data_IF_944198337095
#
_entry.id   IF_944198337095
#
_cell.length_a   1.000
_cell.length_b   1.000
_cell.length_c   1.000
_cell.angle_alpha   90.00
_cell.angle_beta   90.00
_cell.angle_gamma   90.00
#
_symmetry.space_group_name_H-M   'P 1'
#
loop_
_entity.id
_entity.type
_entity.pdbx_description
1 polymer ?
#
# COMPACT_ATOMS: atom_id res chain seq x y z
N UNK A 1 34.38 2.54 4.42
CA UNK A 1 32.75 2.39 4.34
C UNK A 1 32.78 0.95 3.02
N UNK A 2 31.84 -0.10 3.61
CA UNK A 2 31.22 -0.79 2.38
C UNK A 2 30.47 -0.45 1.68
N UNK A 3 29.80 -0.94 0.42
CA UNK A 3 29.06 -0.34 -0.65
C UNK A 3 28.23 -1.71 -0.69
N UNK A 4 26.30 -1.68 -0.92
CA UNK A 4 26.04 -2.68 -1.20
C UNK A 4 24.39 -2.68 -2.31
N UNK A 5 24.65 -3.32 -3.11
CA UNK A 5 23.48 -3.42 -3.61
C UNK A 5 21.97 -3.12 -3.14
N UNK A 6 20.86 -3.14 -3.71
CA UNK A 6 19.29 -3.31 -2.99
C UNK A 6 18.69 -4.59 -2.96
N UNK A 7 19.43 -5.38 -3.75
CA UNK A 7 18.87 -6.79 -4.05
C UNK A 7 19.41 -7.91 -2.65
N UNK A 8 20.81 -7.32 -2.59
CA UNK A 8 21.04 -8.36 -1.20
C UNK A 8 21.26 -7.65 -0.15
N UNK A 9 20.91 -6.03 -0.12
CA UNK A 9 20.53 -4.98 0.86
C UNK A 9 19.00 -5.47 1.97
N UNK A 10 18.05 -5.94 1.04
CA UNK A 10 16.95 -6.52 1.26
C UNK A 10 16.38 -7.80 1.82
N UNK A 11 17.88 -8.50 1.65
CA UNK A 11 17.65 -9.72 1.90
C UNK A 11 18.61 -9.83 3.41
N UNK A 12 19.63 -8.64 3.54
CA UNK A 12 19.76 -9.13 5.71
C UNK A 12 18.81 -8.93 6.38
N UNK A 13 18.81 -9.79 7.37
CA UNK A 13 18.30 -9.54 8.53
C UNK A 13 18.76 -8.93 9.42
N UNK A 14 17.66 -8.47 10.44
CA UNK A 14 17.89 -7.23 11.41
C UNK A 14 18.14 -6.02 11.11
N UNK A 15 17.89 -5.75 9.88
CA UNK A 15 18.61 -4.39 8.82
C UNK A 15 18.04 -3.38 9.31
N UNK A 16 18.51 -2.01 9.59
CA UNK A 16 17.38 -0.58 9.54
C UNK A 16 18.23 0.03 8.43
N UNK A 17 17.29 0.56 7.50
CA UNK A 17 18.03 1.58 6.87
C UNK A 17 17.59 3.24 6.75
N UNK A 18 18.78 3.99 6.52
CA UNK A 18 18.59 5.12 7.01
C UNK A 18 18.81 6.05 6.02
N UNK A 19 17.70 6.71 6.11
CA UNK A 19 17.10 7.80 4.82
C UNK A 19 17.78 8.69 4.76
N UNK A 20 18.80 9.50 4.60
CA UNK A 20 19.59 11.27 4.59
C UNK A 20 18.54 12.31 3.79
N UNK A 21 17.77 11.97 2.95
CA UNK A 21 17.23 12.91 2.24
C UNK A 21 16.37 13.86 3.10
N UNK A 22 16.00 14.67 2.36
CA UNK A 22 15.20 15.76 3.24
C UNK A 22 13.28 14.68 3.44
N UNK A 23 12.98 15.91 4.61
CA UNK A 23 11.56 14.59 5.18
C UNK A 23 10.53 14.46 3.86
N UNK A 24 10.88 15.62 3.47
CA UNK A 24 9.47 15.91 2.35
C UNK A 24 10.01 14.12 1.39
N UNK A 25 11.08 14.19 0.91
CA UNK A 25 11.28 13.08 0.18
C UNK A 25 11.40 11.92 0.66
N UNK A 26 11.38 11.53 2.14
CA UNK A 26 11.18 10.43 2.55
C UNK A 26 9.48 10.43 2.82
N UNK A 27 8.88 11.15 3.32
CA UNK A 27 6.90 11.38 3.26
C UNK A 27 6.48 10.99 1.72
N UNK A 28 7.00 10.82 1.14
CA UNK A 28 6.32 11.03 -0.69
C UNK A 28 7.03 9.51 -0.98
N UNK A 29 7.84 9.12 -0.66
CA UNK A 29 8.35 7.74 -0.66
C UNK A 29 9.55 6.84 -0.23
N UNK A 30 9.90 5.58 1.16
CA UNK A 30 11.27 5.42 1.26
C UNK A 30 11.29 3.93 1.26
N UNK A 31 12.39 3.61 1.37
CA UNK A 31 12.55 2.12 1.61
C UNK A 31 11.84 1.78 3.03
N UNK A 32 10.84 0.19 2.95
CA UNK A 32 10.22 0.12 3.78
C UNK A 32 10.66 -0.13 5.06
N UNK A 33 10.49 0.30 6.56
CA UNK A 33 10.48 0.87 7.98
C UNK A 33 11.98 1.42 8.27
N UNK A 34 12.22 1.77 6.78
CA UNK A 34 13.58 3.18 7.24
C UNK A 34 13.52 4.33 7.90
N UNK A 35 14.55 4.30 8.62
CA UNK A 35 14.49 5.86 9.58
C UNK A 35 15.24 7.24 9.29
N UNK A 36 14.21 8.19 9.13
CA UNK A 36 14.43 9.58 8.54
C UNK A 36 15.58 10.36 9.32
N UNK A 37 16.69 10.47 9.04
CA UNK A 37 18.21 11.55 9.90
C UNK A 37 18.72 12.40 8.58
N UNK A 38 17.22 13.48 8.18
CA UNK A 38 17.78 14.12 7.10
C UNK A 38 19.11 15.35 7.36
N UNK A 39 20.17 15.04 6.06
CA UNK A 39 21.48 15.86 6.30
C UNK A 39 20.63 17.31 5.86
N UNK A 40 19.73 17.83 5.14
CA UNK A 40 19.04 18.95 5.10
C UNK A 40 18.17 18.97 4.98
N UNK A 41 17.06 19.91 5.90
CA UNK A 41 15.43 20.22 5.85
C UNK A 41 14.96 20.98 4.06
N UNK A 42 14.56 20.43 4.27
CA UNK A 42 13.34 20.89 2.50
C UNK A 42 14.15 22.33 1.93
N UNK A 43 14.42 23.15 2.63
CA UNK A 43 14.47 24.65 2.31
C UNK A 43 16.25 24.71 2.16
N UNK A 44 16.97 23.86 2.73
CA UNK A 44 18.39 23.98 3.11
C UNK A 44 19.05 23.22 1.71
N UNK A 45 17.79 21.83 1.60
CA UNK A 45 18.44 21.46 0.44
C UNK A 45 18.27 21.89 -0.99
N UNK A 46 17.08 23.09 -1.08
CA UNK A 46 16.45 23.59 -2.24
C UNK A 46 17.62 24.52 -2.53
N UNK A 47 18.17 25.19 -1.18
CA UNK A 47 18.94 26.25 -1.37
C UNK A 47 20.78 25.54 -1.82
N UNK A 48 21.24 24.33 -1.46
CA UNK A 48 22.42 23.72 -1.51
C UNK A 48 22.46 23.25 -3.42
N UNK A 49 21.17 22.76 -3.58
CA UNK A 49 20.44 22.45 -5.04
C UNK A 49 20.79 23.38 -5.75
N UNK A 50 20.63 24.51 -5.78
CA UNK A 50 20.61 26.13 -6.34
C UNK A 50 22.17 26.49 -6.70
N UNK A 51 22.47 26.42 -5.35
CA UNK A 51 23.81 26.68 -5.61
C UNK A 51 24.83 25.87 -6.27
N UNK A 52 24.96 24.45 -6.27
CA UNK A 52 25.37 23.73 -6.75
C UNK A 52 25.16 23.80 -8.82
N UNK A 53 23.69 24.32 -8.77
CA UNK A 53 23.73 24.19 -10.34
C UNK A 53 23.95 25.86 -10.89
N UNK A 54 24.13 26.65 -10.24
CA UNK A 54 24.80 27.99 -10.12
C UNK A 54 26.15 28.30 -10.10
N UNK A 55 26.76 28.00 -9.35
CA UNK A 55 28.10 27.92 -8.60
C UNK A 55 28.79 27.24 -8.89
N UNK A 56 28.16 26.03 -8.55
CA UNK A 56 29.21 24.42 -9.07
C UNK A 56 29.16 24.05 -7.62
N UNK A 57 30.22 22.49 -8.02
CA UNK A 57 30.01 21.69 -6.74
C UNK A 57 31.17 22.11 -5.40
N UNK A 58 32.19 23.42 -5.67
CA UNK A 58 32.72 23.62 -4.31
C UNK A 58 32.27 24.64 -3.70
N UNK A 59 31.22 25.47 -4.16
CA UNK A 59 30.01 26.82 -2.77
C UNK A 59 29.30 25.80 -2.63
N UNK A 60 28.60 24.57 -3.09
CA UNK A 60 27.74 23.72 -2.25
C UNK A 60 27.88 22.85 -1.61
N UNK A 61 29.47 22.55 -1.34
CA UNK A 61 30.33 21.56 -0.29
C UNK A 61 29.99 22.79 0.67
N UNK A 62 30.57 23.84 0.46
CA UNK A 62 30.79 25.38 1.53
C UNK A 62 29.64 25.43 2.08
N UNK A 63 28.79 25.59 1.42
CA UNK A 63 26.99 25.77 2.66
C UNK A 63 26.95 24.38 2.86
N UNK A 64 26.77 23.41 2.26
CA UNK A 64 26.51 22.15 3.10
C UNK A 64 27.57 21.98 4.62
N UNK A 65 28.51 22.45 4.36
CA UNK A 65 29.13 22.15 5.60
C UNK A 65 28.53 23.21 7.15
N UNK A 66 28.18 24.38 6.40
CA UNK A 66 27.24 25.42 7.39
C UNK A 66 25.82 24.21 7.63
N UNK A 67 25.27 24.51 6.97
CA UNK A 67 23.92 23.85 7.51
C UNK A 67 23.94 22.29 8.16
N UNK A 68 24.80 21.42 7.95
CA UNK A 68 25.41 19.47 8.91
C UNK A 68 26.38 20.07 10.20
N UNK A 69 27.45 20.74 9.98
CA UNK A 69 28.26 21.05 11.18
C UNK A 69 27.78 21.16 12.49
N UNK A 70 26.66 21.90 12.62
CA UNK A 70 26.16 22.05 13.92
C UNK A 70 25.01 20.62 14.02
N UNK A 71 24.50 19.63 13.13
CA UNK A 71 23.74 18.78 13.57
C UNK A 71 24.30 17.38 13.69
N UNK A 72 25.67 17.36 13.19
CA UNK A 72 26.59 16.08 13.27
C UNK A 72 26.58 15.35 14.35
N UNK A 73 26.85 16.14 15.43
CA UNK A 73 26.99 15.50 17.09
C UNK A 73 25.71 14.47 17.06
N UNK A 74 24.91 15.07 16.96
CA UNK A 74 23.13 14.48 17.31
C UNK A 74 22.73 13.35 16.24
N UNK A 75 23.04 13.46 15.12
CA UNK A 75 22.79 12.42 13.91
C UNK A 75 24.14 11.51 14.48
N UNK A 76 25.08 11.79 14.76
CA UNK A 76 26.29 10.60 15.12
C UNK A 76 25.13 9.69 16.32
N UNK A 77 25.03 10.37 17.54
CA UNK A 77 24.40 9.77 18.19
C UNK A 77 23.16 8.87 17.69
N UNK A 78 22.20 9.43 17.30
CA UNK A 78 21.44 8.71 16.67
C UNK A 78 21.29 7.52 15.48
N UNK A 79 22.45 7.27 14.84
CA UNK A 79 23.20 6.21 13.94
C UNK A 79 23.83 5.48 14.82
N UNK A 80 24.45 5.89 16.50
CA UNK A 80 25.03 4.68 16.95
C UNK A 80 23.89 4.23 17.76
N UNK A 81 22.91 4.98 18.03
CA UNK A 81 21.76 3.97 19.49
C UNK A 81 21.34 3.40 18.57
N UNK A 82 21.05 3.26 16.90
CA UNK A 82 20.17 2.56 15.84
C UNK A 82 21.16 1.26 15.81
N UNK A 83 22.81 1.43 15.48
CA UNK A 83 23.52 0.56 15.47
C UNK A 83 23.87 -0.48 16.98
N UNK A 84 23.60 -0.28 17.37
CA UNK A 84 23.49 -1.05 18.68
C UNK A 84 21.96 -1.73 18.78
N UNK A 85 21.21 -1.25 18.26
CA UNK A 85 19.57 -2.49 17.90
C UNK A 85 19.72 -3.02 16.76
N UNK A 86 20.58 -3.21 15.64
CA UNK A 86 20.32 -3.90 14.53
C UNK A 86 21.91 -4.08 13.96
N UNK A 87 21.65 -5.11 13.51
CA UNK A 87 22.94 -5.63 13.18
C UNK A 87 23.40 -5.60 12.02
N UNK A 88 22.75 -4.79 11.21
CA UNK A 88 22.89 -3.94 10.04
C UNK A 88 22.56 -2.50 9.73
N UNK A 89 23.45 -1.79 9.89
CA UNK A 89 22.90 -0.22 8.88
C UNK A 89 23.46 -0.35 7.55
N UNK A 90 22.25 0.38 7.03
CA UNK A 90 22.72 0.69 5.18
C UNK A 90 21.88 2.23 5.22
N UNK A 91 23.01 3.24 4.79
CA UNK A 91 22.64 4.58 5.21
C UNK A 91 22.28 4.70 3.11
N UNK A 92 21.35 5.71 3.10
CA UNK A 92 21.12 6.01 1.83
C UNK A 92 20.75 7.54 1.13
N UNK A 93 20.97 7.86 0.13
CA UNK A 93 20.48 9.14 0.30
C UNK A 93 19.60 9.03 -1.72
N UNK A 94 19.23 10.06 -2.29
CA UNK A 94 18.26 10.48 -3.19
C UNK A 94 19.29 8.95 -4.56
N UNK A 95 20.72 9.08 -4.43
CA UNK A 95 21.10 8.52 -5.85
C UNK A 95 22.02 7.89 -5.64
N UNK A 96 22.67 7.27 -4.07
CA UNK A 96 23.64 6.82 -3.67
C UNK A 96 25.20 8.30 -3.93
N UNK A 97 24.80 9.43 -3.63
CA UNK A 97 26.34 10.20 -4.12
C UNK A 97 27.22 10.91 -3.31
N UNK A 98 27.02 12.03 -2.70
CA UNK A 98 27.84 12.82 -1.84
C UNK A 98 27.10 12.90 -0.81
N UNK A 99 26.01 12.73 -0.73
CA UNK A 99 25.00 12.95 0.57
C UNK A 99 25.55 11.71 1.56
N UNK A 100 25.26 10.85 1.13
CA UNK A 100 25.13 9.56 2.21
C UNK A 100 26.34 8.90 1.93
N UNK A 101 27.24 9.40 0.32
CA UNK A 101 28.92 9.17 0.98
C UNK A 101 29.44 9.46 1.67
N UNK A 102 29.52 10.71 1.92
CA UNK A 102 30.58 11.85 2.93
C UNK A 102 29.88 11.52 4.71
N UNK A 103 28.55 11.08 4.80
CA UNK A 103 28.22 11.11 5.99
C UNK A 103 28.53 9.86 6.53
N UNK A 104 28.58 8.22 5.73
CA UNK A 104 28.56 7.65 5.71
C UNK A 104 30.25 6.89 5.88
N UNK A 105 31.39 8.11 5.47
CA UNK A 105 32.34 7.94 5.36
C UNK A 105 32.90 8.23 6.68
N UNK A 106 32.06 8.98 7.11
CA UNK A 106 32.74 9.98 8.25
C UNK A 106 32.26 8.65 9.76
N UNK A 107 30.94 8.49 9.79
CA UNK A 107 30.90 7.59 10.72
C UNK A 107 31.83 6.36 10.38
N UNK A 108 31.99 5.48 9.26
CA UNK A 108 32.55 4.36 8.47
C UNK A 108 34.14 4.87 9.41
N UNK A 109 34.71 6.42 9.50
CA UNK A 109 36.20 6.59 9.76
C UNK A 109 36.15 6.53 11.70
N UNK A 110 34.90 6.56 12.29
CA UNK A 110 35.04 6.80 13.62
C UNK A 110 34.56 5.24 14.34
N UNK A 111 34.04 4.38 13.25
CA UNK A 111 34.44 3.23 14.24
C UNK A 111 32.71 2.33 13.70
N UNK A 112 31.55 3.21 13.28
CA UNK A 112 30.21 2.62 13.30
C UNK A 112 30.51 1.59 11.72
N UNK A 113 30.17 0.48 11.83
CA UNK A 113 30.17 -0.53 10.88
C UNK A 113 28.64 -0.24 10.12
N UNK A 114 28.95 0.01 8.85
CA UNK A 114 27.96 0.38 8.02
C UNK A 114 28.33 0.30 6.75
N UNK A 115 26.62 0.15 5.60
CA UNK A 115 26.86 0.19 4.32
C UNK A 115 26.71 1.33 3.81
N UNK A 116 27.02 2.10 2.64
CA UNK A 116 26.00 2.47 1.74
C UNK A 116 25.49 2.33 0.45
N UNK A 117 24.16 2.59 0.20
CA UNK A 117 23.10 1.60 -0.39
C UNK A 117 23.98 2.13 -2.00
N UNK A 118 24.48 1.76 -3.05
CA UNK A 118 24.45 1.49 -4.19
C UNK A 118 23.10 2.24 -5.04
N UNK A 119 23.67 3.37 -5.86
CA UNK A 119 22.78 4.13 -6.88
C UNK A 119 21.52 4.71 -5.81
N UNK A 120 21.22 4.33 -4.01
CA UNK A 120 20.66 5.40 -3.63
C UNK A 120 18.76 4.69 -3.45
N UNK A 121 18.17 5.61 -3.28
CA UNK A 121 16.52 5.32 -2.97
C UNK A 121 16.35 5.39 -5.00
N UNK A 122 17.19 5.98 -5.68
CA UNK A 122 16.80 5.21 -6.98
C UNK A 122 16.75 4.45 -6.93
N UNK A 123 18.06 3.30 -6.99
CA UNK A 123 17.91 2.38 -7.40
C UNK A 123 17.02 1.16 -6.91
N UNK A 124 16.76 1.54 -5.53
CA UNK A 124 15.31 1.00 -5.02
C UNK A 124 14.49 1.31 -6.01
N UNK A 125 13.67 2.20 -5.99
CA UNK A 125 12.87 2.73 -6.97
C UNK A 125 12.70 1.62 -8.25
N UNK A 126 13.96 1.57 -8.81
CA UNK A 126 13.94 0.72 -10.39
C UNK A 126 14.02 -0.62 -10.07
N UNK A 127 15.25 -0.95 -8.84
CA UNK A 127 14.28 -2.36 -8.44
C UNK A 127 12.67 -3.09 -8.06
N UNK A 128 11.81 -2.21 -7.55
CA UNK A 128 10.60 -2.28 -7.20
C UNK A 128 9.81 -2.46 -8.70
N UNK A 129 10.32 -1.44 -9.39
CA UNK A 129 9.11 -1.37 -10.85
C UNK A 129 9.83 -2.47 -11.52
N UNK A 130 11.07 -3.03 -11.52
CA UNK A 130 11.79 -4.05 -12.45
C UNK A 130 11.07 -5.66 -11.86
N UNK A 131 10.85 -5.95 -10.05
CA UNK A 131 10.15 -6.91 -9.54
C UNK A 131 8.73 -6.64 -9.90
N UNK A 132 8.20 -6.30 -10.04
CA UNK A 132 6.27 -6.13 -10.14
C UNK A 132 5.69 -6.26 -11.87
N UNK A 133 7.38 -5.86 -12.45
CA UNK A 133 7.16 -6.14 -13.62
C UNK A 133 7.28 -7.97 -14.26
N UNK A 134 8.24 -8.29 -13.26
CA UNK A 134 8.19 -9.85 -13.54
C UNK A 134 7.49 -10.36 -12.50
N UNK A 135 6.44 -10.01 -12.01
CA UNK A 135 5.82 -10.85 -11.70
C UNK A 135 5.28 -12.19 -11.02
N UNK A 136 4.92 -12.17 -13.42
CA UNK A 136 4.25 -13.34 -13.01
C UNK A 136 5.40 -14.98 -13.00
N UNK A 137 6.84 -14.79 -12.87
CA UNK A 137 7.73 -15.72 -13.09
C UNK A 137 7.81 -15.76 -11.43
N UNK A 138 6.78 -14.87 -10.45
CA UNK A 138 7.55 -15.33 -8.87
C UNK A 138 6.45 -15.73 -8.11
N UNK A 139 5.10 -15.09 -8.33
CA UNK A 139 4.00 -15.79 -8.03
C UNK A 139 2.68 -15.86 -8.53
N UNK A 140 1.64 -16.79 -7.60
CA UNK A 140 0.51 -16.48 -8.88
C UNK A 140 -0.61 -16.19 -7.26
N UNK A 141 -1.77 -15.69 -8.07
CA UNK A 141 -2.89 -14.67 -7.28
C UNK A 141 -4.12 -15.89 -7.56
N UNK A 142 -4.38 -16.00 -5.91
CA UNK A 142 -5.55 -16.46 -5.38
C UNK A 142 -7.05 -15.23 -5.51
N UNK A 143 -7.62 -15.14 -6.51
CA UNK A 143 -8.14 -13.86 -6.20
C UNK A 143 -10.05 -13.87 -5.61
N UNK A 144 -10.10 -13.15 -4.88
CA UNK A 144 -11.53 -13.30 -4.50
C UNK A 144 -12.29 -12.13 -5.19
N UNK A 145 -13.51 -12.60 -5.72
CA UNK A 145 -14.33 -11.84 -6.08
C UNK A 145 -15.73 -11.83 -5.23
N UNK A 146 -16.24 -10.95 -5.73
CA UNK A 146 -17.68 -10.91 -4.99
C UNK A 146 -17.83 -9.15 -5.21
N UNK A 147 -19.62 -9.03 -5.12
CA UNK A 147 -19.86 -7.84 -4.85
C UNK A 147 -19.72 -6.80 -3.85
N UNK A 148 -20.47 -5.66 -4.05
CA UNK A 148 -19.74 -4.88 -2.68
C UNK A 148 -20.58 -4.82 -1.36
N UNK A 149 -19.40 -5.33 -0.27
CA UNK A 149 -20.25 -5.53 0.95
C UNK A 149 -20.02 -6.93 1.40
N UNK A 150 -19.63 -7.86 0.45
CA UNK A 150 -19.53 -9.30 0.51
C UNK A 150 -18.35 -9.56 2.15
N UNK A 151 -17.61 -9.00 2.42
CA UNK A 151 -17.10 -9.26 3.05
C UNK A 151 -15.57 -9.51 2.89
N UNK A 152 -14.95 -9.27 1.36
CA UNK A 152 -13.41 -9.52 1.06
C UNK A 152 -12.73 -8.99 2.12
N UNK A 153 -12.47 -8.02 2.32
CA UNK A 153 -11.57 -7.40 3.53
C UNK A 153 -11.52 -8.05 4.51
N UNK A 154 -12.68 -8.83 5.32
CA UNK A 154 -12.61 -9.07 6.57
C UNK A 154 -11.90 -10.55 6.22
N UNK A 155 -11.92 -11.24 5.48
CA UNK A 155 -11.40 -12.27 4.57
C UNK A 155 -10.08 -12.85 4.96
N UNK A 156 -9.77 -10.94 3.98
CA UNK A 156 -8.23 -11.17 3.74
C UNK A 156 -7.47 -10.73 4.83
N UNK A 157 -8.28 -9.70 5.84
CA UNK A 157 -7.45 -9.57 7.08
C UNK A 157 -7.36 -11.02 7.96
N UNK A 158 -8.53 -11.52 8.34
CA UNK A 158 -8.26 -13.12 8.65
C UNK A 158 -7.59 -14.00 8.37
N UNK A 159 -7.05 -14.10 6.94
CA UNK A 159 -6.89 -15.17 6.45
C UNK A 159 -5.10 -14.46 6.55
N UNK A 160 -4.65 -12.89 6.81
CA UNK A 160 -3.07 -12.37 7.09
C UNK A 160 -3.06 -12.94 9.23
N UNK A 161 -3.82 -12.72 9.41
CA UNK A 161 -3.58 -13.50 10.76
C UNK A 161 -3.59 -14.86 11.23
N UNK A 162 -3.82 -16.02 10.23
CA UNK A 162 -3.51 -16.90 9.91
C UNK A 162 -2.37 -17.31 9.58
N UNK A 163 -1.26 -15.99 9.00
CA UNK A 163 -0.34 -16.61 8.30
C UNK A 163 -0.15 -16.95 6.59
N UNK A 164 -1.39 -16.34 6.45
CA UNK A 164 -1.25 -16.89 4.95
C UNK A 164 -0.96 -15.18 4.09
N UNK A 165 -0.57 -15.14 3.04
CA UNK A 165 -0.10 -13.89 2.68
C UNK A 165 -1.11 -13.63 1.66
N UNK A 166 -1.28 -11.95 2.24
CA UNK A 166 -2.35 -11.04 0.71
C UNK A 166 -2.29 -9.77 0.40
N UNK A 167 -2.71 -9.62 -0.27
CA UNK A 167 -2.75 -8.49 -1.06
C UNK A 167 -3.99 -7.91 -0.74
N UNK A 168 -4.50 -6.74 -0.09
CA UNK A 168 -5.40 -5.40 0.27
C UNK A 168 -5.20 -4.52 -0.75
N UNK A 169 -6.07 -4.24 -1.87
CA UNK A 169 -5.49 -3.15 -2.82
C UNK A 169 -6.38 -2.15 -2.36
N UNK A 170 -7.26 -2.39 -1.28
CA UNK A 170 -7.78 -1.24 -1.30
C UNK A 170 -7.12 -0.27 0.42
N UNK A 171 -6.88 -1.20 1.05
CA UNK A 171 -6.43 -0.96 2.18
C UNK A 171 -4.66 -0.28 2.33
N UNK A 172 -4.51 -0.24 0.86
CA UNK A 172 -2.57 -0.30 0.45
C UNK A 172 -3.10 1.27 -0.39
N UNK A 173 -4.16 1.19 -1.12
CA UNK A 173 -4.53 2.47 -1.65
C UNK A 173 -5.34 3.70 -0.81
N UNK A 174 -5.48 3.02 0.23
CA UNK A 174 -6.04 4.12 1.24
C UNK A 174 -7.43 4.09 0.66
N UNK A 175 -8.51 3.42 0.06
CA UNK A 175 -9.63 3.41 -0.38
C UNK A 175 -10.48 2.45 -0.42
N UNK A 176 -11.57 2.10 0.17
CA UNK A 176 -12.67 1.38 0.29
C UNK A 176 -13.37 0.72 -0.92
N UNK A 177 -13.07 0.60 -2.44
CA UNK A 177 -13.26 -0.11 -3.47
C UNK A 177 -14.91 0.61 -3.61
N UNK A 178 -15.17 2.53 -3.39
CA UNK A 178 -16.27 2.60 -3.59
C UNK A 178 -16.39 3.87 -3.85
N UNK A 179 -17.10 4.79 -3.91
CA UNK A 179 -17.34 6.39 -4.13
C UNK A 179 -17.03 6.68 -3.04
N UNK A 180 -17.79 6.17 -1.68
CA UNK A 180 -17.52 6.35 -0.33
C UNK A 180 -16.09 6.18 0.32
N UNK A 181 -15.17 6.02 -0.47
CA UNK A 181 -14.16 4.89 -0.07
C UNK A 181 -13.04 5.61 0.69
N UNK A 182 -13.31 7.11 0.18
CA UNK A 182 -12.18 8.08 1.11
C UNK A 182 -12.75 8.73 2.55
N UNK A 183 -14.14 8.15 3.23
CA UNK A 183 -14.46 8.61 4.48
C UNK A 183 -13.93 7.75 5.00
N UNK A 184 -13.13 6.21 4.53
CA UNK A 184 -12.93 5.37 5.96
C UNK A 184 -11.45 5.64 6.34
N UNK A 185 -10.75 6.79 5.76
CA UNK A 185 -10.00 6.68 5.74
C UNK A 185 -9.48 8.29 6.26
N UNK A 186 -8.98 8.45 7.26
CA UNK A 186 -8.46 9.83 7.97
C UNK A 186 -7.46 10.14 7.34
N UNK A 187 -5.99 9.17 6.74
CA UNK A 187 -5.00 10.00 5.74
C UNK A 187 -4.94 10.04 4.62
N UNK A 188 -4.04 11.10 4.03
CA UNK A 188 -3.95 11.09 3.09
C UNK A 188 -3.64 9.87 2.07
N UNK A 189 -4.60 9.96 1.29
CA UNK A 189 -3.80 8.66 -0.32
C UNK A 189 -2.83 8.67 -0.17
N UNK A 190 -2.09 7.17 -1.07
CA UNK A 190 -0.96 7.03 -0.82
C UNK A 190 -0.16 7.84 -2.53
N UNK A 191 0.80 8.19 -3.35
CA UNK A 191 1.44 8.38 -4.11
C UNK A 191 1.34 6.84 -5.01
N UNK A 192 1.40 7.29 -6.25
CA UNK A 192 1.45 5.94 -6.91
C UNK A 192 3.14 5.17 -7.04
N UNK A 193 4.18 5.70 -6.26
CA UNK A 193 5.34 5.13 -5.86
C UNK A 193 5.16 4.59 -4.54
N UNK A 194 3.88 5.06 -3.68
CA UNK A 194 4.36 4.51 -2.02
C UNK A 194 2.96 3.78 -2.58
N UNK A 195 2.29 3.47 -3.08
CA UNK A 195 1.58 2.29 -3.30
C UNK A 195 2.03 1.31 -4.24
N UNK A 196 3.23 1.17 -5.11
CA UNK A 196 3.64 -0.05 -5.94
C UNK A 196 4.86 -0.42 -4.70
N UNK A 197 5.27 0.36 -3.88
CA UNK A 197 6.14 0.13 -2.71
C UNK A 197 5.39 -0.72 -1.85
N UNK A 198 4.14 -0.38 -1.46
CA UNK A 198 3.42 -1.69 -0.80
C UNK A 198 3.19 -2.89 -1.36
N UNK A 199 2.63 -2.76 -2.34
CA UNK A 199 2.74 -3.95 -2.96
C UNK A 199 3.51 -4.55 -3.11
N UNK A 200 5.00 -4.02 -3.71
CA UNK A 200 6.60 -4.82 -3.18
C UNK A 200 6.88 -5.46 -2.29
N UNK A 201 6.33 -4.88 -1.46
CA UNK A 201 7.27 -4.91 0.01
C UNK A 201 5.99 -5.84 0.40
N UNK A 202 4.98 -6.38 0.01
CA UNK A 202 4.15 -7.43 0.42
C UNK A 202 4.14 -8.02 -0.66
N UNK A 203 4.78 -8.77 -1.12
CA UNK A 203 5.20 -9.83 -2.19
C UNK A 203 6.64 -10.07 -1.87
N UNK A 204 7.39 -9.03 -2.21
CA UNK A 204 9.35 -9.52 -1.92
C UNK A 204 9.11 -10.17 -0.61
N UNK A 205 8.47 -9.99 0.92
CA UNK A 205 8.81 -10.80 1.90
C UNK A 205 7.49 -11.68 2.14
N UNK A 206 6.78 -12.00 1.27
CA UNK A 206 5.70 -13.34 1.25
C UNK A 206 6.36 -14.56 1.70
N UNK A 207 5.73 -15.53 2.41
CA UNK A 207 6.54 -16.61 2.85
C UNK A 207 5.88 -17.72 1.71
N UNK A 208 5.09 -17.07 0.87
CA UNK A 208 4.32 -18.31 -0.27
C UNK A 208 4.51 -17.37 -1.59
N UNK A 209 4.02 -18.50 -2.51
CA UNK A 209 4.14 -17.83 -4.31
C UNK A 209 2.84 -17.82 -4.56
N UNK A 210 1.64 -18.08 -3.49
CA UNK A 210 0.38 -18.19 -3.62
C UNK A 210 -0.61 -17.12 -2.67
N UNK A 211 -0.57 -15.87 -3.06
CA UNK A 211 -0.96 -14.98 -2.69
C UNK A 211 -2.63 -14.75 -3.13
N UNK A 212 -3.00 -14.40 -1.66
CA UNK A 212 -4.67 -14.05 -1.87
C UNK A 212 -4.41 -12.51 -2.32
N UNK A 213 -5.87 -11.85 -3.35
CA UNK A 213 -5.81 -10.69 -3.37
C UNK A 213 -6.92 -10.43 -3.66
N UNK A 214 -7.65 -9.22 -3.52
CA UNK A 214 -9.43 -8.78 -3.92
C UNK A 214 -9.11 -8.67 -5.46
N UNK A 215 -10.44 -8.90 -6.02
CA UNK A 215 -10.68 -8.44 -7.53
C UNK A 215 -11.90 -6.75 -7.35
N UNK A 216 -9.82 -5.92 -7.90
CA UNK A 216 -10.14 -4.53 -7.95
C UNK A 216 -10.62 -4.31 -9.49
N UNK A 217 -11.12 -3.26 -9.98
CA UNK A 217 -10.70 -2.56 -11.12
C UNK A 217 -9.15 -1.68 -11.15
N UNK A 218 -8.72 -2.13 -12.31
CA UNK A 218 -7.14 -1.42 -12.43
C UNK A 218 -6.85 -0.12 -11.97
N UNK A 219 -7.95 0.34 -11.81
CA UNK A 219 -7.88 1.84 -10.84
C UNK A 219 -8.55 1.69 -9.43
N UNK A 220 -7.78 1.98 -8.65
CA UNK A 220 -8.21 1.63 -7.00
C UNK A 220 -7.94 3.18 -6.53
N UNK A 221 -8.89 3.94 -6.30
CA UNK A 221 -9.33 5.73 -5.62
C UNK A 221 -8.23 6.35 -6.83
N UNK A 222 -6.98 6.89 -6.77
CA UNK A 222 -6.71 7.53 -7.66
C UNK A 222 -4.92 7.00 -8.13
N UNK A 223 -5.03 5.93 -6.68
CA UNK A 223 -3.76 5.02 -8.11
C UNK A 223 -3.91 3.93 -8.60
N UNK A 224 -3.47 3.43 -9.69
CA UNK A 224 -3.07 1.66 -10.55
C UNK A 224 -2.50 1.12 -9.72
N UNK A 225 -3.18 0.18 -10.25
CA UNK A 225 -2.93 -1.40 -9.71
C UNK A 225 -1.66 -1.55 -11.45
N UNK A 226 -0.29 -1.86 -11.04
CA UNK A 226 0.75 -2.45 -11.65
C UNK A 226 -0.13 -2.98 -13.17
N UNK A 227 0.01 -2.82 -14.31
CA UNK A 227 -0.53 -3.83 -15.51
C UNK A 227 -0.28 -5.28 -15.03
N UNK A 228 1.22 -5.31 -15.34
CA UNK A 228 1.38 -6.85 -14.70
C UNK A 228 1.00 -7.67 -13.80
N UNK A 229 0.55 -7.12 -12.88
CA UNK A 229 -0.45 -7.60 -11.44
C UNK A 229 -1.30 -7.78 -12.44
N UNK A 230 -2.03 -6.97 -12.64
CA UNK A 230 -3.85 -6.70 -12.73
C UNK A 230 -3.88 -7.55 -14.37
N UNK A 231 -2.63 -8.16 -15.26
CA UNK A 231 -3.24 -9.12 -16.15
C UNK A 231 -2.67 -10.63 -15.56
N UNK A 232 -2.16 -10.01 -14.76
CA UNK A 232 -1.66 -11.65 -13.67
C UNK A 232 -2.81 -11.97 -12.87
N UNK A 233 -3.84 -11.05 -12.64
CA UNK A 233 -5.29 -11.36 -11.72
C UNK A 233 -6.34 -12.05 -12.81
N UNK A 234 -6.06 -11.43 -14.14
CA UNK A 234 -7.34 -11.60 -15.01
C UNK A 234 -7.45 -12.81 -15.66
N UNK A 235 -5.90 -13.32 -15.91
CA UNK A 235 -5.57 -14.75 -17.33
C UNK A 235 -5.29 -15.81 -16.28
N UNK A 236 -4.50 -15.68 -15.60
CA UNK A 236 -3.44 -16.96 -14.76
C UNK A 236 -3.89 -16.70 -13.34
N UNK A 237 -5.11 -16.11 -12.63
CA UNK A 237 -5.46 -15.85 -10.93
C UNK A 237 -6.22 -17.75 -10.96
N UNK A 238 -6.22 -17.71 -10.37
CA UNK A 238 -7.03 -18.54 -9.27
C UNK A 238 -8.15 -17.75 -8.78
N UNK A 239 -9.33 -17.90 -9.81
CA UNK A 239 -10.89 -17.17 -8.89
C UNK A 239 -11.50 -17.81 -8.27
N UNK A 240 -12.03 -17.48 -6.75
CA UNK A 240 -12.74 -17.68 -5.62
C UNK A 240 -14.13 -16.69 -5.92
N UNK A 241 -15.46 -16.82 -6.26
CA UNK A 241 -16.43 -16.04 -5.69
C UNK A 241 -17.01 -16.20 -4.19
N UNK A 242 -17.20 -14.85 -3.83
CA UNK A 242 -17.72 -14.86 -2.29
C UNK A 242 -19.18 -14.05 -2.76
N UNK A 243 -20.21 -15.03 -1.98
CA UNK A 243 -21.33 -14.53 -2.28
C UNK A 243 -22.01 -14.43 -1.15
N UNK A 244 -22.70 -13.59 -0.63
CA UNK A 244 -23.63 -13.34 1.18
C UNK A 244 -24.89 -12.18 0.57
N UNK A 245 -25.66 -12.73 1.51
CA UNK A 245 -27.04 -12.47 1.35
C UNK A 245 -27.23 -10.96 1.37
N UNK A 246 -28.15 -10.05 0.77
CA UNK A 246 -28.10 -8.71 0.96
C UNK A 246 -28.36 -7.55 2.56
N UNK A 247 -29.15 -8.94 3.05
CA UNK A 247 -29.27 -8.27 4.72
C UNK A 247 -28.04 -8.25 5.24
N UNK A 248 -26.83 -9.33 5.41
CA UNK A 248 -25.43 -8.98 6.12
C UNK A 248 -24.69 -8.43 5.03
N UNK A 249 -24.31 -7.77 4.26
CA UNK A 249 -24.12 -6.71 3.23
C UNK A 249 -24.04 -5.62 3.58
N UNK A 250 -25.76 -5.06 3.82
CA UNK A 250 -26.01 -4.08 4.53
C UNK A 250 -25.64 -3.68 6.10
N UNK A 251 -25.81 -4.55 6.77
CA UNK A 251 -24.94 -4.92 7.85
C UNK A 251 -23.99 -4.22 8.06
N UNK A 252 -22.88 -4.90 7.05
CA UNK A 252 -21.37 -4.40 7.35
C UNK A 252 -21.55 -3.15 7.04
N UNK A 253 -21.97 -2.64 5.46
CA UNK A 253 -21.70 -1.63 5.22
C UNK A 253 -22.23 -0.49 6.08
N UNK A 254 -23.44 -0.62 6.69
CA UNK A 254 -23.77 0.38 7.71
C UNK A 254 -22.95 0.44 9.15
N UNK A 255 -22.24 -0.69 9.55
CA UNK A 255 -21.13 -0.84 10.48
C UNK A 255 -20.26 0.04 10.02
N UNK A 256 -19.48 -0.37 8.52
CA UNK A 256 -17.88 0.26 8.15
C UNK A 256 -18.24 1.90 8.23
N UNK A 257 -19.41 2.69 7.32
CA UNK A 257 -19.61 3.59 7.06
C UNK A 257 -20.59 4.37 7.70
N UNK A 258 -21.23 4.21 9.18
CA UNK A 258 -22.47 4.76 9.56
C UNK A 258 -21.81 4.57 11.13
N UNK A 259 -22.07 3.24 11.60
CA UNK A 259 -22.06 3.27 13.35
C UNK A 259 -20.81 3.20 13.95
N UNK A 260 -19.77 2.84 12.97
CA UNK A 260 -18.33 2.75 13.69
C UNK A 260 -17.35 4.02 13.26
N UNK A 261 -18.34 5.54 13.01
CA UNK A 261 -18.12 6.32 12.51
C UNK A 261 -18.40 7.61 13.48
N UNK A 262 -17.77 8.68 13.55
CA UNK A 262 -18.30 9.75 14.37
C UNK A 262 -19.18 10.77 13.76
N UNK A 263 -20.42 11.23 14.71
CA UNK A 263 -21.50 12.03 14.29
C UNK A 263 -21.17 13.09 12.77
N UNK A 264 -20.45 13.61 12.89
CA UNK A 264 -19.69 14.61 11.82
C UNK A 264 -19.88 13.70 10.26
N UNK A 265 -20.07 12.86 10.39
CA UNK A 265 -19.59 11.86 9.26
C UNK A 265 -21.13 11.71 8.06
N UNK A 266 -22.46 11.87 9.10
CA UNK A 266 -23.68 12.15 8.35
C UNK A 266 -23.56 13.16 7.25
N UNK A 267 -22.94 14.21 7.38
CA UNK A 267 -23.09 15.23 6.45
C UNK A 267 -21.97 14.99 5.47
N UNK A 268 -20.89 14.23 4.93
CA UNK A 268 -20.16 13.45 4.98
C UNK A 268 -20.71 12.94 3.70
N UNK A 269 -21.40 11.28 4.12
CA UNK A 269 -22.24 10.63 3.59
C UNK A 269 -23.29 11.45 2.55
N UNK A 270 -23.94 12.43 2.87
CA UNK A 270 -24.88 13.59 2.55
C UNK A 270 -24.59 14.16 0.97
N UNK A 271 -23.00 14.85 1.46
CA UNK A 271 -22.28 15.43 0.44
C UNK A 271 -22.12 14.22 -0.84
N UNK A 272 -21.87 12.86 -0.65
CA UNK A 272 -21.32 12.11 -1.31
C UNK A 272 -22.71 11.68 -2.32
N UNK A 273 -23.72 11.36 -1.28
CA UNK A 273 -25.23 10.83 -2.00
C UNK A 273 -25.26 12.00 -3.10
N UNK A 274 -25.21 13.57 -2.77
CA UNK A 274 -25.67 14.14 -3.81
C UNK A 274 -24.29 14.41 -5.03
N UNK A 275 -23.14 14.28 -4.99
CA UNK A 275 -22.18 13.46 -6.46
C UNK A 275 -23.10 12.96 -7.54
N UNK A 276 -24.36 11.98 -6.70
CA UNK A 276 -24.47 10.96 -7.80
C UNK A 276 -25.78 11.92 -8.22
N UNK A 277 -26.35 13.25 -8.56
CA UNK A 277 -27.27 13.52 -9.05
C UNK A 277 -27.32 13.27 -10.36
N UNK A 278 -26.13 13.09 -11.40
CA UNK A 278 -25.18 13.13 -12.61
C UNK A 278 -25.94 11.86 -12.87
N UNK A 279 -25.79 10.78 -11.97
CA UNK A 279 -25.45 9.11 -12.21
C UNK A 279 -27.27 8.89 -12.26
N UNK A 280 -28.08 9.06 -10.86
CA UNK A 280 -28.48 8.52 -10.51
C UNK A 280 -29.82 9.52 -10.84
N UNK A 281 -29.99 10.64 -10.89
CA UNK A 281 -31.06 11.99 -10.98
C UNK A 281 -31.28 12.44 -9.77
N UNK A 282 -31.76 13.08 -10.24
CA UNK A 282 -32.15 14.52 -9.04
C UNK A 282 -33.45 13.50 -7.98
N UNK A 283 -34.34 12.86 -8.54
CA UNK A 283 -35.40 12.18 -8.32
C UNK A 283 -34.96 11.13 -6.92
N UNK A 284 -34.12 10.34 -7.46
CA UNK A 284 -33.38 8.97 -6.79
C UNK A 284 -32.19 10.17 -5.38
N UNK A 285 -31.61 10.89 -5.53
CA UNK A 285 -30.65 11.48 -4.81
C UNK A 285 -31.69 12.02 -3.71
N UNK A 286 -33.07 13.07 -4.08
CA UNK A 286 -33.66 13.10 -2.76
C UNK A 286 -34.50 12.15 -2.31
N UNK A 287 -34.64 11.10 -2.61
CA UNK A 287 -35.13 9.92 -2.03
C UNK A 287 -34.12 9.70 -1.20
N UNK A 288 -32.66 9.29 -1.31
CA UNK A 288 -32.09 8.68 -0.68
C UNK A 288 -31.33 9.72 0.48
N UNK A 289 -31.56 11.13 0.26
CA UNK A 289 -31.65 12.14 0.98
C UNK A 289 -32.37 12.09 2.17
N UNK A 290 -33.54 11.98 2.01
CA UNK A 290 -34.56 12.21 3.09
C UNK A 290 -34.29 10.24 4.00
N UNK A 291 -34.01 9.04 3.28
CA UNK A 291 -33.65 8.24 3.79
C UNK A 291 -32.83 8.30 4.95
N UNK A 292 -31.37 9.18 4.52
CA UNK A 292 -30.38 9.30 5.89
C UNK A 292 -30.59 10.37 6.67
N UNK A 293 -31.88 11.46 6.12
CA UNK A 293 -32.41 12.33 7.24
C UNK A 293 -33.34 11.82 8.37
N UNK A 294 -34.02 10.80 7.82
CA UNK A 294 -35.34 10.02 8.38
C UNK A 294 -34.25 8.61 9.75
N UNK A 295 -32.96 8.78 9.37
CA UNK A 295 -32.07 7.90 10.23
C UNK A 295 -32.33 6.30 9.30
N UNK A 296 -32.76 5.73 8.30
CA UNK A 296 -33.60 4.90 7.73
C UNK A 296 -31.96 4.21 6.90
N UNK A 297 -31.24 4.18 7.44
CA UNK A 297 -30.07 3.56 6.98
C UNK A 297 -29.73 2.25 6.30
N UNK A 298 -30.49 1.29 7.27
CA UNK A 298 -29.90 0.13 6.39
C UNK A 298 -30.95 -0.23 4.90
N UNK A 299 -32.33 0.63 4.75
CA UNK A 299 -32.90 0.45 3.60
C UNK A 299 -32.60 1.52 2.53
N UNK A 300 -31.51 2.52 3.27
CA UNK A 300 -30.70 3.01 2.27
C UNK A 300 -29.53 2.71 1.57
N UNK A 301 -28.87 1.83 2.23
CA UNK A 301 -27.56 0.91 1.81
C UNK A 301 -27.94 -0.10 0.83
N UNK A 302 -29.59 -0.58 1.06
CA UNK A 302 -29.71 -1.56 0.46
C UNK A 302 -30.47 -0.90 -0.80
N UNK A 303 -31.02 -0.11 -1.17
CA UNK A 303 -31.45 0.71 -2.15
C UNK A 303 -30.05 0.81 -3.06
N UNK A 304 -29.00 1.51 -2.81
CA UNK A 304 -27.73 1.79 -3.16
C UNK A 304 -26.76 0.58 -3.56
N UNK A 305 -27.19 -0.37 -3.26
CA UNK A 305 -26.86 -1.71 -3.37
C UNK A 305 -27.37 -2.37 -4.55
N UNK A 306 -28.33 -2.56 -4.98
CA UNK A 306 -29.24 -3.14 -5.23
C UNK A 306 -29.28 -1.88 -6.81
N UNK A 307 -29.90 -0.57 -6.72
CA UNK A 307 -29.91 -0.21 -7.82
C UNK A 307 -28.96 0.17 -8.83
N UNK A 308 -27.69 0.39 -7.56
CA UNK A 308 -26.36 1.32 -8.17
C UNK A 308 -24.84 0.28 -8.60
N UNK A 309 -24.51 -0.42 -7.27
CA UNK A 309 -23.45 -1.22 -7.34
C UNK A 309 -23.55 -2.65 -7.94
N UNK A 310 -24.61 -3.11 -7.85
CA UNK A 310 -24.55 -4.52 -8.33
C UNK A 310 -24.89 -4.38 -9.82
N UNK A 311 -25.55 -3.95 -10.68
CA UNK A 311 -25.85 -3.62 -12.06
C UNK A 311 -24.39 -3.51 -12.57
N UNK A 312 -23.13 -2.76 -11.71
CA UNK A 312 -21.98 -2.41 -12.40
C UNK A 312 -20.93 -3.26 -12.06
N UNK A 313 -20.94 -4.32 -10.93
CA UNK A 313 -20.50 -5.50 -10.65
C UNK A 313 -20.95 -6.57 -11.42
N UNK A 314 -22.01 -6.69 -11.94
CA UNK A 314 -22.55 -7.82 -12.47
C UNK A 314 -21.89 -8.06 -13.60
N UNK A 315 -21.72 -6.77 -14.70
CA UNK A 315 -20.52 -7.51 -15.77
C UNK A 315 -19.32 -7.59 -15.69
N UNK A 316 -18.63 -7.70 -14.39
CA UNK A 316 -17.26 -7.90 -14.19
C UNK A 316 -17.34 -9.73 -13.63
N UNK A 317 -18.21 -9.57 -12.64
CA UNK A 317 -18.71 -11.32 -12.19
C UNK A 317 -18.74 -12.15 -13.11
N UNK A 318 -19.45 -11.81 -14.36
CA UNK A 318 -19.83 -12.85 -15.38
C UNK A 318 -18.59 -13.17 -16.27
N UNK A 319 -17.54 -12.85 -16.33
CA UNK A 319 -16.35 -12.55 -17.22
C UNK A 319 -14.98 -14.22 -16.72
N UNK A 320 -15.50 -14.16 -15.42
CA UNK A 320 -14.37 -15.10 -14.65
C UNK A 320 -15.32 -16.75 -15.03
N UNK A 321 -14.83 -17.60 -15.06
CA UNK A 321 -14.85 -19.09 -14.90
C UNK A 321 -13.98 -19.28 -13.38
N UNK A 322 -15.17 -19.26 -12.31
CA UNK A 322 -14.96 -19.47 -10.76
C UNK A 322 -14.23 -20.80 -10.35
N UNK A 323 -12.98 -21.26 -9.94
CA UNK A 323 -12.91 -22.14 -9.66
C UNK A 323 -13.14 -22.98 -8.03
N UNK A 324 -13.73 -21.82 -7.81
CA UNK A 324 -15.22 -22.05 -6.48
C UNK A 324 -15.96 -20.83 -5.86
N UNK A 325 -17.21 -21.38 -5.82
CA UNK A 325 -18.13 -20.11 -5.26
C UNK A 325 -18.38 -20.76 -3.81
N UNK A 326 -18.61 -19.60 -3.04
CA UNK A 326 -18.53 -19.54 -1.45
C UNK A 326 -19.02 -19.01 -1.11
N UNK A 327 -19.90 -19.48 0.07
CA UNK A 327 -21.53 -18.39 0.71
C UNK A 327 -21.20 -18.11 2.18
N UNK A 328 -20.77 -16.82 2.21
CA UNK A 328 -20.21 -16.69 3.15
C UNK A 328 -20.77 -15.93 4.37
N UNK A 329 -21.21 -17.25 5.10
CA UNK A 329 -22.19 -16.85 6.20
C UNK A 329 -21.48 -16.41 7.54
N UNK A 330 -20.26 -18.12 8.05
CA UNK A 330 -19.16 -17.61 9.25
C UNK A 330 -17.98 -17.53 8.94
N UNK A 331 -17.54 -16.96 9.66
CA UNK A 331 -15.92 -16.57 9.13
C UNK A 331 -15.05 -17.69 9.12
N UNK A 332 -15.03 -18.57 10.07
CA UNK A 332 -14.30 -19.38 10.69
C UNK A 332 -14.21 -20.60 9.58
N UNK A 333 -15.39 -21.11 8.99
CA UNK A 333 -16.01 -22.01 8.43
C UNK A 333 -15.39 -21.54 6.77
N UNK A 334 -15.64 -20.01 6.62
CA UNK A 334 -15.30 -19.66 5.04
C UNK A 334 -13.56 -19.71 5.09
N UNK A 335 -12.98 -19.15 6.54
CA UNK A 335 -11.44 -19.38 6.06
C UNK A 335 -10.83 -20.43 6.11
N UNK A 336 -11.41 -21.69 6.81
CA UNK A 336 -11.22 -23.13 6.36
C UNK A 336 -10.97 -23.37 5.09
N UNK A 337 -12.05 -22.92 4.75
CA UNK A 337 -12.20 -23.56 3.06
C UNK A 337 -11.22 -22.64 2.10
N UNK A 338 -11.26 -21.47 2.46
CA UNK A 338 -9.90 -20.94 1.75
C UNK A 338 -8.48 -21.58 1.87
N UNK A 339 -8.56 -21.79 3.41
CA UNK A 339 -7.28 -22.51 3.76
C UNK A 339 -6.77 -23.72 2.70
N UNK A 340 -7.87 -24.51 2.74
CA UNK A 340 -8.01 -25.81 2.23
C UNK A 340 -7.57 -25.42 0.49
N UNK A 341 -8.44 -24.77 0.06
CA UNK A 341 -8.14 -24.00 -1.56
C UNK A 341 -6.51 -23.80 -1.72
N UNK A 342 -5.60 -22.89 -0.75
CA UNK A 342 -4.69 -22.12 -0.70
C UNK A 342 -3.41 -23.53 -0.88
N UNK A 343 -4.00 -24.87 0.40
CA UNK A 343 -2.81 -25.79 0.33
C UNK A 343 -3.21 -26.67 -0.93
N UNK A 344 -4.22 -26.73 -1.32
CA UNK A 344 -4.49 -27.44 -2.55
C UNK A 344 -3.75 -26.63 -4.26
N UNK A 345 -4.06 -25.80 -4.17
CA UNK A 345 -3.19 -24.38 -5.12
C UNK A 345 -1.91 -25.28 -5.03
N UNK A 346 -1.27 -24.41 -3.62
CA UNK A 346 0.25 -24.81 -3.61
C UNK A 346 0.63 -26.19 -3.90
N UNK A 347 -0.20 -27.63 -3.64
CA UNK A 347 0.51 -28.95 -4.02
C UNK A 347 -0.02 -29.24 -5.61
N UNK A 348 -1.19 -28.60 -6.20
CA UNK A 348 -0.98 -28.91 -7.96
C UNK A 348 -0.55 -28.83 -8.43
N UNK A 349 0.13 -26.95 -7.96
CA UNK A 349 1.42 -26.54 -8.53
C UNK A 349 2.96 -26.94 -8.36
N UNK A 350 2.90 -28.17 -7.23
CA UNK A 350 4.11 -28.59 -6.80
C UNK A 350 4.28 -30.00 -8.13
N UNK A 351 3.20 -30.51 -8.27
CA UNK A 351 3.01 -32.00 -9.13
C UNK A 351 2.75 -31.58 -11.13
N UNK A 352 2.80 -30.62 -11.35
CA UNK A 352 2.73 -29.68 -12.66
C UNK A 352 4.81 -29.62 -12.86
#
# INVERSE_FOLDING_TARGET
>A
MKTINIEDALKLENTIFIDVRTEKEYNDDHILNAHNIPLFSNDEHHEVGTIYKKEGKHEAIDKGFDFVSPKLKDMYREVKELSNQYDHVVIYCARGGMRSGSFANLLSSIGIDLYKLEGGYKSYRNYVLDYLKNIMDKKQFIVLHGLTGVGKTELLVELEKNNIDIIDLEQMAKNTGSVFGFITFDEKPPTQKTFETRIFNSLFYSKTDFIFIESESKRVGHVLVPNEIYDAIIRDGYHILIECNIEDRVKRLCKDYIYDRNEGNIDVLRECIGRFKKRLGQKKVDEYTQLLDDKKYEELVEKYLIEYYDPLYMHSVNQYKYNEILDFKDINETIEDLKNFHKTAVKGAKTC
#
